data_IF_360603810712
#
_entry.id   IF_360603810712
#
_cell.length_a   1.000
_cell.length_b   1.000
_cell.length_c   1.000
_cell.angle_alpha   90.00
_cell.angle_beta   90.00
_cell.angle_gamma   90.00
#
_symmetry.space_group_name_H-M   'P 1'
#
loop_
_entity.id
_entity.type
_entity.pdbx_description
1 polymer ?
#
# COMPACT_ATOMS: atom_id res chain seq x y z
N UNK A 1 -6.06 -17.56 -21.53
CA UNK A 1 -6.51 -16.85 -20.10
C UNK A 1 -5.06 -16.64 -19.11
N UNK A 2 -4.50 -17.76 -19.24
CA UNK A 2 -3.37 -18.10 -18.17
C UNK A 2 -2.59 -16.86 -18.31
N UNK A 3 -2.09 -16.56 -19.41
CA UNK A 3 -0.89 -15.13 -20.36
C UNK A 3 -1.32 -13.84 -19.50
N UNK A 4 -2.84 -13.69 -19.04
CA UNK A 4 -3.66 -12.30 -18.58
C UNK A 4 -3.78 -12.18 -17.21
N UNK A 5 -3.67 -13.18 -16.44
CA UNK A 5 -3.83 -13.57 -15.08
C UNK A 5 -2.62 -13.43 -14.29
N UNK A 6 -1.83 -14.00 -15.09
CA UNK A 6 -0.11 -14.01 -14.63
C UNK A 6 0.79 -12.85 -14.39
N UNK A 7 0.52 -11.99 -14.75
CA UNK A 7 0.83 -10.52 -14.25
C UNK A 7 -0.02 -9.75 -13.26
N UNK A 8 -0.94 -9.92 -13.07
CA UNK A 8 -1.58 -9.85 -11.81
C UNK A 8 -1.23 -10.19 -10.64
N UNK A 9 -1.05 -12.29 -11.16
CA UNK A 9 -0.84 -12.78 -9.49
C UNK A 9 0.44 -12.07 -9.46
N UNK A 10 1.79 -11.60 -10.12
CA UNK A 10 3.04 -11.66 -9.53
C UNK A 10 2.49 -10.54 -9.08
N UNK A 11 2.07 -9.27 -9.58
CA UNK A 11 2.15 -7.57 -8.97
C UNK A 11 1.14 -7.87 -7.62
N UNK A 12 0.35 -8.58 -7.39
CA UNK A 12 -0.58 -9.02 -6.10
C UNK A 12 0.18 -9.70 -5.57
N UNK A 13 1.30 -10.58 -5.23
CA UNK A 13 1.95 -10.84 -4.50
C UNK A 13 3.07 -10.40 -4.06
N UNK A 14 4.10 -9.67 -4.84
CA UNK A 14 4.78 -8.10 -4.32
C UNK A 14 3.82 -7.61 -3.92
N UNK A 15 2.81 -7.17 -4.30
CA UNK A 15 1.93 -6.03 -3.55
C UNK A 15 1.60 -6.12 -2.08
N UNK A 16 1.17 -7.51 -1.96
CA UNK A 16 0.87 -8.19 -0.58
C UNK A 16 2.25 -8.23 0.32
N UNK A 17 3.47 -8.38 -0.22
CA UNK A 17 4.74 -8.59 0.24
C UNK A 17 5.17 -7.03 1.11
N UNK A 18 4.74 -6.58 -0.01
CA UNK A 18 5.54 -4.52 0.29
C UNK A 18 4.34 -3.86 0.70
N UNK A 19 3.04 -3.87 0.81
CA UNK A 19 1.91 -3.23 1.17
C UNK A 19 2.84 -2.12 2.65
N UNK A 20 2.80 -3.09 3.34
CA UNK A 20 3.08 -2.55 4.84
C UNK A 20 4.38 -1.47 4.42
N UNK A 21 5.18 -2.05 3.77
CA UNK A 21 6.51 -1.40 3.86
C UNK A 21 6.46 0.42 3.45
N UNK A 22 5.27 0.21 1.59
CA UNK A 22 5.37 1.14 1.17
C UNK A 22 4.19 2.35 2.16
N UNK A 23 3.37 1.68 2.99
CA UNK A 23 2.63 2.45 3.98
C UNK A 23 3.35 3.22 5.14
N UNK A 24 4.63 2.59 5.42
CA UNK A 24 5.26 2.95 6.24
C UNK A 24 6.15 4.02 5.94
N UNK A 25 6.23 3.91 4.63
CA UNK A 25 7.32 4.78 3.70
C UNK A 25 6.78 6.08 3.46
N UNK A 26 5.45 6.21 3.05
CA UNK A 26 4.45 6.92 3.01
C UNK A 26 3.44 7.67 4.08
N UNK A 27 3.76 6.84 5.12
CA UNK A 27 3.25 7.68 6.57
C UNK A 27 3.87 7.96 7.77
N UNK A 28 5.17 7.17 7.46
CA UNK A 28 6.13 7.15 8.65
C UNK A 28 5.56 6.67 10.34
N UNK A 29 4.86 5.54 9.46
CA UNK A 29 3.98 5.24 11.24
C UNK A 29 4.66 4.12 11.79
N UNK A 30 5.98 3.47 11.49
CA UNK A 30 6.61 2.91 12.06
C UNK A 30 6.56 1.63 11.98
N UNK A 31 5.22 0.98 11.08
CA UNK A 31 5.39 -0.41 10.89
C UNK A 31 6.56 -0.91 10.14
N UNK A 32 6.60 -2.02 10.27
CA UNK A 32 7.83 -3.05 9.49
C UNK A 32 6.99 -4.43 8.17
N UNK A 33 8.40 -4.36 7.57
CA UNK A 33 8.30 -5.73 7.04
C UNK A 33 7.44 -6.81 7.41
N UNK A 34 6.84 -7.27 7.08
CA UNK A 34 5.76 -8.80 7.48
C UNK A 34 7.21 -10.10 8.44
N UNK A 35 8.15 -10.00 8.12
CA UNK A 35 8.89 -10.42 8.70
C UNK A 35 9.51 -9.88 9.57
N UNK A 36 9.45 -9.17 9.89
CA UNK A 36 9.69 -8.22 10.85
C UNK A 36 8.76 -7.54 11.88
N UNK A 37 7.84 -7.68 12.33
CA UNK A 37 6.90 -7.48 13.37
C UNK A 37 5.88 -6.99 12.65
N UNK A 38 5.49 -6.58 10.96
CA UNK A 38 4.21 -5.99 10.47
C UNK A 38 3.87 -4.78 10.96
N UNK A 39 2.87 -4.89 11.83
CA UNK A 39 2.14 -3.44 12.37
C UNK A 39 2.55 -3.71 13.84
N UNK A 40 3.17 -4.02 14.57
CA UNK A 40 3.63 -4.57 16.17
C UNK A 40 3.70 -3.26 16.66
N UNK A 41 5.04 -2.46 16.09
CA UNK A 41 5.84 -1.19 16.00
C UNK A 41 4.86 -0.09 15.33
N UNK A 42 3.44 0.03 14.65
CA UNK A 42 3.02 1.06 14.29
C UNK A 42 2.25 2.12 15.25
N UNK A 43 1.93 3.25 14.74
CA UNK A 43 1.71 4.24 15.82
C UNK A 43 -0.16 3.96 16.70
N UNK A 44 -0.39 3.43 15.84
CA UNK A 44 -1.74 2.69 16.28
C UNK A 44 -1.74 2.48 17.51
N UNK A 45 -0.90 1.80 18.09
CA UNK A 45 -0.40 1.08 19.52
C UNK A 45 -0.12 2.02 20.46
N UNK A 46 0.32 3.38 19.80
CA UNK A 46 0.35 4.38 20.64
C UNK A 46 -0.85 5.37 21.32
N UNK A 47 -0.55 5.87 22.67
CA UNK A 47 -1.46 6.39 23.01
C UNK A 47 -0.98 8.73 22.56
N UNK A 48 -2.04 9.26 22.30
CA UNK A 48 -2.30 10.97 22.53
C UNK A 48 -1.48 10.97 20.87
N UNK A 49 -1.32 10.30 19.85
CA UNK A 49 -0.61 10.48 19.02
C UNK A 49 -1.44 10.20 17.56
N UNK A 50 -1.53 10.79 16.28
CA UNK A 50 -2.45 10.78 15.37
C UNK A 50 -1.75 9.40 14.43
N UNK A 51 -2.79 8.38 14.55
CA UNK A 51 -2.93 7.55 13.88
C UNK A 51 -2.98 7.14 11.95
N UNK A 52 -1.96 6.07 11.92
CA UNK A 52 -1.69 6.12 10.46
C UNK A 52 -2.98 5.90 9.80
N UNK A 53 -3.63 6.37 8.65
CA UNK A 53 -5.28 6.56 8.36
C UNK A 53 -5.76 4.84 8.05
N UNK A 54 -4.46 4.02 7.66
CA UNK A 54 -4.73 2.64 6.82
C UNK A 54 -5.09 1.72 8.60
N UNK A 55 -4.20 2.19 9.15
CA UNK A 55 -4.09 1.15 10.56
C UNK A 55 -4.93 1.25 11.42
N UNK A 56 -5.39 2.73 11.52
CA UNK A 56 -6.68 3.25 12.80
C UNK A 56 -7.83 2.26 11.93
N UNK A 57 -8.11 1.66 10.95
CA UNK A 57 -9.01 1.44 9.74
C UNK A 57 -9.44 0.18 10.36
N UNK A 58 -7.93 -0.77 11.13
CA UNK A 58 -7.83 -2.11 11.22
C UNK A 58 -7.93 -3.13 9.69
N UNK A 59 -8.89 -4.17 9.85
CA UNK A 59 -8.81 -4.96 8.36
C UNK A 59 -9.67 -4.15 7.61
N UNK A 60 -10.66 -3.51 7.79
CA UNK A 60 -11.81 -3.18 6.87
C UNK A 60 -10.59 -1.97 5.68
N UNK A 61 -9.90 -0.93 6.89
CA UNK A 61 -8.87 -0.41 6.17
C UNK A 61 -7.75 -1.12 4.96
N UNK A 62 -7.05 -2.11 5.63
CA UNK A 62 -6.31 -2.43 4.72
C UNK A 62 -7.05 -3.53 3.82
N UNK A 63 -8.09 -3.89 3.69
CA UNK A 63 -9.36 -4.70 2.68
C UNK A 63 -9.58 -3.81 1.71
N UNK A 64 -9.84 -2.35 2.06
CA UNK A 64 -10.37 -1.44 0.76
C UNK A 64 -9.47 -0.74 0.48
N UNK A 65 -8.02 -0.21 0.84
CA UNK A 65 -6.86 0.12 0.24
C UNK A 65 -5.99 -1.05 -0.77
N UNK A 66 -5.98 -2.67 -0.44
CA UNK A 66 -6.03 -3.81 -0.95
C UNK A 66 -6.38 -3.52 -2.21
N UNK A 67 -7.88 -3.51 -2.30
CA UNK A 67 -8.89 -3.40 -3.72
C UNK A 67 -8.90 -2.34 -3.84
N UNK A 68 -8.46 -1.25 -3.73
CA UNK A 68 -8.01 -0.26 -4.47
C UNK A 68 -7.15 0.27 -5.77
N UNK A 69 -5.75 -0.53 -4.89
CA UNK A 69 -4.91 -0.59 -5.24
C UNK A 69 -4.58 -1.63 -6.46
N UNK A 70 -5.23 -2.61 -6.11
CA UNK A 70 -5.07 -4.09 -6.93
C UNK A 70 -5.94 -3.90 -8.11
N UNK A 71 -7.32 -3.15 -7.92
CA UNK A 71 -8.30 -2.92 -9.26
C UNK A 71 -7.70 -2.72 -10.45
N UNK A 72 -6.44 -1.66 -10.48
CA UNK A 72 -6.06 -0.71 -11.76
C UNK A 72 -4.82 -2.09 -12.17
N UNK A 73 -3.94 -2.76 -11.54
CA UNK A 73 -3.30 -3.91 -11.09
C UNK A 73 -4.12 -4.77 -12.43
N UNK A 74 -5.09 -5.47 -12.24
CA UNK A 74 -6.06 -6.29 -12.64
C UNK A 74 -6.71 -5.78 -14.12
N UNK A 75 -6.96 -4.35 -13.88
CA UNK A 75 -7.60 -4.41 -15.23
C UNK A 75 -6.36 -4.05 -16.50
N UNK A 76 -4.90 -3.36 -15.77
CA UNK A 76 -4.22 -3.58 -16.74
C UNK A 76 -3.47 -5.00 -16.85
N UNK A 77 -3.47 -6.20 -16.55
CA UNK A 77 -3.32 -7.51 -16.93
C UNK A 77 -4.68 -7.87 -17.79
N UNK A 78 -5.63 -7.49 -17.59
CA UNK A 78 -7.09 -8.09 -18.70
C UNK A 78 -6.71 -7.58 -19.84
N UNK A 79 -7.07 -5.65 -19.70
CA UNK A 79 -7.39 -4.91 -20.81
C UNK A 79 -6.29 -4.79 -21.42
N UNK A 80 -5.07 -4.15 -21.20
CA UNK A 80 -4.00 -3.83 -22.26
C UNK A 80 -3.43 -4.75 -22.82
N UNK A 81 -3.26 -4.26 -24.11
CA UNK A 81 -2.97 -5.15 -25.75
C UNK A 81 -1.60 -5.06 -25.58
N UNK A 82 -0.80 -5.21 -23.78
CA UNK A 82 0.82 -5.37 -24.04
C UNK A 82 1.43 -6.43 -24.69
N UNK A 83 2.36 -7.10 -24.37
CA UNK A 83 3.45 -7.70 -24.09
C UNK A 83 3.51 -8.36 -22.75
N UNK A 84 3.51 -9.73 -22.48
CA UNK A 84 3.41 -10.49 -20.98
C UNK A 84 4.41 -9.51 -19.87
N UNK A 85 5.78 -9.16 -20.99
CA UNK A 85 6.68 -8.22 -19.98
C UNK A 85 6.36 -7.29 -19.50
N UNK A 86 6.06 -6.31 -20.53
CA UNK A 86 5.26 -5.08 -20.44
C UNK A 86 4.25 -4.84 -19.00
N UNK A 87 2.93 -5.71 -19.41
CA UNK A 87 2.12 -6.16 -18.59
C UNK A 87 2.18 -6.42 -17.45
N UNK A 88 3.29 -6.91 -16.74
CA UNK A 88 4.63 -7.82 -15.43
C UNK A 88 4.54 -5.95 -14.78
N UNK A 89 5.51 -5.63 -15.78
CA UNK A 89 6.17 -3.81 -15.06
C UNK A 89 5.22 -3.00 -15.10
N UNK A 90 4.05 -2.80 -15.66
CA UNK A 90 2.99 -1.86 -15.79
C UNK A 90 2.39 -2.14 -14.57
N UNK A 91 1.91 -3.48 -14.06
CA UNK A 91 1.16 -4.19 -13.14
C UNK A 91 2.30 -3.95 -11.43
N UNK A 92 3.41 -3.79 -11.77
CA UNK A 92 4.21 -3.89 -10.68
C UNK A 92 4.34 -2.20 -10.33
N UNK A 93 4.25 -1.40 -11.37
CA UNK A 93 4.72 0.04 -11.14
C UNK A 93 3.54 0.42 -10.30
N UNK A 94 2.27 -0.03 -10.95
CA UNK A 94 0.73 0.43 -10.52
C UNK A 94 0.70 0.40 -9.21
N UNK A 95 1.31 -0.69 -7.93
CA UNK A 95 1.39 -0.46 -7.34
C UNK A 95 1.98 0.14 -6.08
N UNK A 96 3.43 1.15 -6.36
CA UNK A 96 3.81 1.88 -5.50
C UNK A 96 2.57 3.36 -5.64
N UNK A 97 2.47 3.18 -7.43
CA UNK A 97 1.91 5.01 -7.61
C UNK A 97 0.22 4.39 -7.04
N UNK A 98 -0.24 3.44 -6.80
CA UNK A 98 -2.22 3.07 -6.27
C UNK A 98 -1.27 3.65 -5.15
N UNK A 99 -1.00 3.12 -4.26
CA UNK A 99 -0.59 3.10 -2.69
C UNK A 99 -0.34 4.79 -2.61
N UNK A 100 0.43 5.15 -3.66
CA UNK A 100 0.98 6.59 -2.82
C UNK A 100 -0.58 7.78 -3.23
N UNK A 101 -1.32 7.54 -4.23
CA UNK A 101 -2.64 8.38 -4.51
C UNK A 101 -3.13 7.84 -3.71
N UNK A 102 -3.88 6.70 -3.11
CA UNK A 102 -4.75 5.90 -2.15
C UNK A 102 -4.28 6.59 -0.85
N UNK A 103 -2.87 6.02 -0.24
CA UNK A 103 -2.35 6.63 0.57
C UNK A 103 -2.60 8.14 0.81
N UNK A 104 -2.14 9.03 0.32
CA UNK A 104 -2.45 10.50 -0.21
C UNK A 104 -3.45 10.97 -0.14
N UNK A 105 -5.01 11.02 -0.70
CA UNK A 105 -6.21 10.85 -0.49
C UNK A 105 -6.18 10.22 1.01
N UNK A 106 -6.43 9.68 1.56
CA UNK A 106 -6.69 9.03 3.04
C UNK A 106 -5.91 10.14 3.77
N UNK A 107 -4.69 9.99 3.49
CA UNK A 107 -3.78 11.36 4.57
C UNK A 107 -4.19 12.69 4.63
N UNK A 108 -4.69 13.09 3.24
CA UNK A 108 -5.35 14.59 3.18
C UNK A 108 -6.79 14.32 3.82
N UNK A 109 -7.52 13.45 3.82
CA UNK A 109 -9.02 13.14 4.63
C UNK A 109 -8.98 13.11 6.11
N UNK A 110 -7.61 12.48 6.64
CA UNK A 110 -7.86 12.30 7.91
C UNK A 110 -6.63 13.71 8.50
N UNK A 111 -5.73 14.38 7.48
CA UNK A 111 -4.99 15.36 8.03
C UNK A 111 -3.95 14.81 8.90
N UNK A 112 -3.65 13.72 8.08
CA UNK A 112 -2.42 13.22 8.65
C UNK A 112 -1.15 13.23 7.43
N UNK A 113 -0.62 14.07 7.69
CA UNK A 113 0.83 14.75 6.93
C UNK A 113 2.16 14.18 7.62
N UNK A 114 2.44 13.01 7.26
CA UNK A 114 3.51 11.81 7.71
C UNK A 114 4.71 12.64 6.43
N UNK A 115 4.77 13.08 5.36
CA UNK A 115 5.35 13.57 4.62
C UNK A 115 6.35 15.13 4.91
N UNK A 116 5.69 15.61 6.32
CA UNK A 116 6.00 16.90 6.42
C UNK A 116 6.72 17.49 7.74
N UNK A 117 7.71 16.27 7.92
CA UNK A 117 8.29 16.16 9.28
C UNK A 117 8.00 16.67 10.77
N UNK A 118 7.12 16.56 11.21
CA UNK A 118 6.48 16.10 12.25
C UNK A 118 6.64 14.53 12.61
N UNK A 119 8.36 14.04 12.78
CA UNK A 119 8.33 13.09 13.53
C UNK A 119 7.33 13.18 15.02
N UNK A 120 6.84 12.61 15.09
CA UNK A 120 5.97 12.27 16.57
C UNK A 120 6.13 11.32 16.95
N UNK A 121 7.31 11.09 17.67
CA UNK A 121 7.38 10.21 18.72
C UNK A 121 9.01 9.79 18.58
N UNK A 122 10.21 9.43 19.55
CA UNK A 122 11.34 8.58 19.28
C UNK A 122 10.92 7.49 18.83
N UNK A 123 12.14 6.83 18.15
CA UNK A 123 11.83 5.70 17.57
C UNK A 123 12.73 4.89 18.97
#
# INVERSE_FOLDING_TARGET
>A
MRDRILPFAVSFAATCLFFINVCDWIFDCGCRSLWAGADAMCNVHLANVHHCPICSRGIAGYTAVMAAVSAPQLAASVWLPFDKVTRIVLCLLLFPIGMIAVGGLLGLYDGYWGFVGERVGPR
#
